data_IF_378814320929
#
_entry.id   IF_378814320929
#
_cell.length_a   1.000
_cell.length_b   1.000
_cell.length_c   1.000
_cell.angle_alpha   90.00
_cell.angle_beta   90.00
_cell.angle_gamma   90.00
#
_symmetry.space_group_name_H-M   'P 1'
#
loop_
_entity.id
_entity.type
_entity.pdbx_description
1 polymer ?
#
# COMPACT_ATOMS: atom_id res chain seq x y z
N UNK A 1 -2.28 3.68 -32.54
CA UNK A 1 -3.59 4.19 -31.26
C UNK A 1 -2.77 3.85 -30.04
N UNK A 2 -2.78 4.08 -28.85
CA UNK A 2 -2.11 3.69 -27.56
C UNK A 2 -3.89 2.79 -26.73
N UNK A 3 -3.62 1.96 -26.63
CA UNK A 3 -4.46 1.45 -25.33
C UNK A 3 -3.74 1.09 -24.36
N UNK A 4 -4.88 1.22 -23.65
CA UNK A 4 -4.50 0.88 -21.83
C UNK A 4 -5.76 0.35 -21.06
N UNK A 5 -5.79 -0.47 -20.15
CA UNK A 5 -6.85 -1.10 -19.79
C UNK A 5 -6.10 -1.13 -18.37
N UNK A 6 -7.85 -1.00 -17.94
CA UNK A 6 -8.15 -1.01 -16.09
C UNK A 6 -7.78 -2.17 -15.58
N UNK A 7 -6.89 -2.63 -14.73
CA UNK A 7 -6.87 -3.68 -14.22
C UNK A 7 -7.06 -4.04 -13.04
N UNK A 8 -7.68 -2.96 -12.35
CA UNK A 8 -8.24 -2.51 -10.42
C UNK A 8 -7.54 -2.27 -9.60
N UNK A 9 -8.21 -1.86 -8.64
CA UNK A 9 -7.27 -1.20 -7.24
C UNK A 9 -7.34 0.19 -7.83
N UNK A 10 -7.12 0.91 -8.65
CA UNK A 10 -7.32 1.99 -9.38
C UNK A 10 -5.86 1.93 -10.14
N UNK A 11 -5.00 0.55 -10.62
CA UNK A 11 -3.79 0.21 -11.49
C UNK A 11 -4.67 0.36 -12.78
N UNK A 12 -3.60 0.92 -13.88
CA UNK A 12 -4.00 0.70 -15.15
C UNK A 12 -2.30 0.14 -16.34
N UNK A 13 -2.72 -0.72 -16.91
CA UNK A 13 -1.48 -1.76 -17.84
C UNK A 13 -2.04 -0.84 -18.95
N UNK A 14 -0.87 -0.62 -20.12
CA UNK A 14 -0.81 -0.73 -21.47
C UNK A 14 -1.35 -2.52 -21.70
N UNK A 15 -1.20 -2.34 -23.54
CA UNK A 15 -1.25 -3.45 -24.20
C UNK A 15 -0.23 -3.78 -23.98
N UNK A 16 -0.14 -5.61 -23.86
CA UNK A 16 1.43 -6.11 -23.65
C UNK A 16 1.81 -6.62 -22.80
N UNK A 17 1.42 -5.24 -21.62
CA UNK A 17 2.26 -5.38 -20.13
C UNK A 17 1.04 -5.65 -18.88
N UNK A 18 0.24 -6.10 -19.46
CA UNK A 18 -0.67 -6.67 -17.91
C UNK A 18 0.04 -7.22 -16.51
N UNK A 19 1.19 -7.75 -16.91
CA UNK A 19 1.79 -8.74 -15.66
C UNK A 19 2.89 -8.50 -15.57
N UNK A 20 2.86 -7.19 -16.15
CA UNK A 20 4.77 -6.58 -15.42
C UNK A 20 4.60 -6.13 -14.06
N UNK A 21 5.75 -7.48 -13.67
CA UNK A 21 5.90 -6.79 -12.14
C UNK A 21 6.47 -5.71 -11.97
N UNK A 22 5.71 -4.81 -10.57
CA UNK A 22 6.40 -3.82 -9.60
C UNK A 22 7.71 -4.17 -8.98
N UNK A 23 8.18 -3.44 -8.88
CA UNK A 23 9.76 -4.07 -8.08
C UNK A 23 9.00 -3.43 -6.67
N UNK A 24 9.15 -4.40 -6.10
CA UNK A 24 8.74 -4.71 -4.52
C UNK A 24 9.68 -3.92 -3.80
N UNK A 25 9.60 -3.27 -2.85
CA UNK A 25 10.68 -2.63 -1.58
C UNK A 25 10.25 -3.53 -0.56
N UNK A 26 9.69 -4.35 -0.42
CA UNK A 26 9.74 -5.52 0.73
C UNK A 26 10.42 -6.81 0.01
N UNK A 27 11.55 -7.16 1.10
CA UNK A 27 12.42 -8.00 0.88
C UNK A 27 12.15 -9.90 1.38
N UNK A 28 10.88 -9.45 1.98
CA UNK A 28 10.19 -10.70 2.32
C UNK A 28 8.68 -10.97 1.73
N UNK A 29 8.63 -12.13 0.65
CA UNK A 29 7.34 -12.46 0.40
C UNK A 29 6.40 -12.79 0.75
N UNK A 30 6.23 -14.15 1.63
CA UNK A 30 5.66 -14.79 2.84
C UNK A 30 5.41 -14.13 3.86
N UNK A 31 4.15 -14.85 4.79
CA UNK A 31 3.93 -14.73 6.13
C UNK A 31 4.84 -15.01 7.45
N UNK A 32 4.97 -16.43 6.69
CA UNK A 32 6.35 -17.25 7.60
C UNK A 32 7.59 -16.54 7.53
N UNK A 33 7.50 -16.14 6.32
CA UNK A 33 9.14 -14.82 6.78
C UNK A 33 9.14 -13.76 7.32
N UNK A 34 8.20 -13.14 7.09
CA UNK A 34 7.78 -11.95 7.98
C UNK A 34 7.46 -11.82 9.75
N UNK A 35 7.32 -13.17 9.87
CA UNK A 35 6.73 -13.42 11.14
C UNK A 35 8.03 -14.16 11.92
N UNK A 36 8.56 -14.76 10.65
CA UNK A 36 10.23 -15.27 11.45
C UNK A 36 10.85 -14.13 11.92
N UNK A 37 11.08 -13.06 10.71
CA UNK A 37 12.06 -11.84 11.44
C UNK A 37 11.77 -11.11 12.18
N UNK A 38 10.09 -10.78 12.17
CA UNK A 38 9.65 -10.29 13.25
C UNK A 38 9.93 -10.39 14.76
N UNK A 39 10.05 -11.76 14.96
CA UNK A 39 10.69 -12.48 16.20
C UNK A 39 12.00 -12.43 16.52
N UNK A 40 12.66 -12.57 15.55
CA UNK A 40 14.05 -12.83 15.15
C UNK A 40 14.81 -11.17 15.51
N UNK A 41 13.94 -10.47 15.43
CA UNK A 41 14.36 -9.17 15.49
C UNK A 41 13.61 -8.32 16.33
N UNK A 42 13.16 -8.98 17.02
CA UNK A 42 11.85 -8.28 18.32
C UNK A 42 11.30 -7.08 18.12
N UNK A 43 10.49 -7.09 17.14
CA UNK A 43 10.06 -6.07 16.26
C UNK A 43 8.60 -6.49 16.03
N UNK A 44 7.70 -6.06 15.57
CA UNK A 44 6.36 -5.91 15.47
C UNK A 44 6.08 -6.47 14.08
N UNK A 45 4.67 -6.23 12.98
CA UNK A 45 4.35 -6.16 11.58
C UNK A 45 4.95 -4.79 10.97
N UNK A 46 4.56 -3.26 12.10
CA UNK A 46 4.36 -2.38 12.14
C UNK A 46 5.65 -1.83 11.90
N UNK A 47 6.53 -2.47 12.52
CA UNK A 47 8.29 -2.01 12.29
C UNK A 47 8.63 -2.83 11.48
N UNK A 48 8.64 -3.28 10.61
CA UNK A 48 8.92 -4.32 9.61
C UNK A 48 7.93 -3.42 8.43
N UNK A 49 7.27 -3.26 8.35
CA UNK A 49 6.54 -1.94 7.28
C UNK A 49 7.08 -0.72 7.19
N UNK A 50 7.72 -0.57 8.46
CA UNK A 50 8.09 0.86 9.06
C UNK A 50 9.98 1.08 8.44
N UNK A 51 10.58 -0.50 8.23
CA UNK A 51 11.75 -0.45 7.81
C UNK A 51 11.91 -0.56 6.50
N UNK A 52 10.74 -1.21 5.61
CA UNK A 52 10.89 -1.24 3.94
C UNK A 52 10.24 -0.22 3.49
N UNK A 53 9.76 0.76 4.10
CA UNK A 53 9.00 2.20 3.18
C UNK A 53 9.25 3.19 3.69
N UNK A 54 9.47 4.65 2.44
CA UNK A 54 9.97 5.43 2.81
C UNK A 54 10.07 6.25 3.84
N UNK A 55 10.39 7.04 4.66
CA UNK A 55 10.44 8.00 5.87
C UNK A 55 9.14 8.90 5.99
N UNK A 56 8.28 9.23 5.15
CA UNK A 56 7.14 10.05 4.65
C UNK A 56 5.99 8.95 4.73
N UNK A 57 5.96 7.40 5.14
CA UNK A 57 4.72 6.59 4.77
C UNK A 57 4.00 6.98 5.98
N UNK A 58 4.56 7.69 7.21
CA UNK A 58 3.49 7.66 8.29
C UNK A 58 2.81 9.25 8.06
N UNK A 59 3.22 9.84 7.13
CA UNK A 59 2.74 11.50 6.84
C UNK A 59 1.33 10.90 5.72
N UNK A 60 2.19 10.15 4.92
CA UNK A 60 1.10 9.26 4.10
C UNK A 60 -0.08 8.91 4.67
N UNK A 61 0.19 7.84 5.39
CA UNK A 61 -1.08 7.41 6.01
C UNK A 61 -1.62 8.43 6.86
N UNK A 62 -1.35 9.16 7.33
CA UNK A 62 -2.32 10.38 7.88
C UNK A 62 -3.10 11.30 7.14
N UNK A 63 -2.51 11.15 5.91
CA UNK A 63 -3.59 12.13 4.88
C UNK A 63 -4.22 10.79 4.25
N UNK A 64 -4.49 9.81 4.24
CA UNK A 64 -5.33 8.77 3.66
C UNK A 64 -6.77 8.66 5.06
N UNK A 65 -6.09 8.86 5.85
CA UNK A 65 -7.28 8.62 7.52
C UNK A 65 -7.94 10.05 7.38
N UNK A 66 -7.02 10.99 6.93
CA UNK A 66 -7.94 12.39 7.35
C UNK A 66 -9.16 12.52 6.05
N UNK A 67 -8.45 11.93 4.36
CA UNK A 67 -9.49 11.46 3.70
C UNK A 67 -10.74 10.55 4.15
N UNK A 68 -10.53 9.43 5.11
CA UNK A 68 -11.39 8.86 5.47
C UNK A 68 -12.40 9.37 6.39
N UNK A 69 -12.26 10.63 7.15
CA UNK A 69 -13.26 11.10 8.19
C UNK A 69 -13.56 12.32 7.50
N UNK A 70 -13.06 12.90 6.76
CA UNK A 70 -13.65 14.17 5.90
C UNK A 70 -15.09 13.45 5.21
N UNK A 71 -14.58 11.77 4.36
CA UNK A 71 -16.06 11.40 3.78
C UNK A 71 -16.95 11.40 4.92
N UNK A 72 -16.65 10.64 5.85
CA UNK A 72 -18.15 10.85 7.22
C UNK A 72 -18.44 11.51 7.35
N UNK A 73 -18.01 12.92 7.33
CA UNK A 73 -17.96 14.29 7.94
C UNK A 73 -18.94 14.95 6.48
N UNK A 74 -18.80 14.50 5.71
CA UNK A 74 -19.65 14.99 4.25
C UNK A 74 -20.26 14.35 4.29
N UNK A 75 -20.43 12.83 4.24
CA UNK A 75 -21.76 12.04 4.16
C UNK A 75 -22.74 12.25 5.09
N UNK A 76 -22.48 12.73 6.44
CA UNK A 76 -23.38 13.31 7.67
C UNK A 76 -23.52 14.28 7.19
N UNK A 77 -23.27 15.28 6.73
CA UNK A 77 -23.72 17.30 6.67
C UNK A 77 -24.53 17.36 5.59
N UNK A 78 -24.81 15.82 4.68
CA UNK A 78 -25.77 16.35 3.11
C UNK A 78 -27.53 15.89 3.62
N UNK A 79 -27.63 15.97 5.13
CA UNK A 79 -28.79 16.47 6.19
C UNK A 79 -29.07 17.80 6.05
#
# INVERSE_FOLDING_TARGET
EWTVYSVGGGTIAEEGQRNSKSNSIYHLDTMDEIVKWCKENNKTLVDFVLECEPKDIKDYIKTIKDAMRKSIDDGLSTD
#
